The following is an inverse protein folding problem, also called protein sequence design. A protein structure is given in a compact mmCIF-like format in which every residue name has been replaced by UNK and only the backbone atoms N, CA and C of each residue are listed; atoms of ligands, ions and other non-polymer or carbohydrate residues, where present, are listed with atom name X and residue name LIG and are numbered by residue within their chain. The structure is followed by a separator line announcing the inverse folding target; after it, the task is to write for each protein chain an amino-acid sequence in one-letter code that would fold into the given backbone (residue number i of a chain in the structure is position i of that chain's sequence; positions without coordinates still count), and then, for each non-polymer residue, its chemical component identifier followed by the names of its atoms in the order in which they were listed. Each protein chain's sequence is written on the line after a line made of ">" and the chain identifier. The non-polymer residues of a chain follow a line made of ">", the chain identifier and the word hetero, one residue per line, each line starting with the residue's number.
data_IF_349325189523
#
_entry.id   IF_349325189523
#
_cell.length_a   1.000
_cell.length_b   1.000
_cell.length_c   1.000
_cell.angle_alpha   90.00
_cell.angle_beta   90.00
_cell.angle_gamma   90.00
#
_symmetry.space_group_name_H-M   'P 1'
#
loop_
_entity.id
_entity.type
_entity.pdbx_description
1 polymer ?
#
# COMPACT_ATOMS: atom_id res chain seq x y z
N UNK A 1 -18.43 32.06 -19.29
CA UNK A 1 -18.46 33.43 -18.85
C UNK A 1 -17.83 34.31 -17.46
N UNK A 2 -16.89 34.76 -17.38
CA UNK A 2 -16.28 35.31 -16.31
C UNK A 2 -17.00 37.19 -16.70
N UNK A 3 -17.33 37.64 -15.53
CA UNK A 3 -17.74 38.70 -15.41
C UNK A 3 -17.25 39.43 -14.15
N UNK A 4 -15.84 40.67 -14.44
CA UNK A 4 -15.22 41.05 -13.64
C UNK A 4 -16.30 42.34 -13.10
N UNK A 5 -16.31 42.64 -11.74
CA UNK A 5 -16.76 43.60 -11.02
C UNK A 5 -15.93 44.63 -10.61
N UNK A 6 -15.86 45.75 -11.01
CA UNK A 6 -14.86 46.34 -10.29
C UNK A 6 -15.44 48.18 -10.37
N UNK A 7 -16.17 47.79 -9.12
CA UNK A 7 -16.63 48.87 -8.53
C UNK A 7 -18.00 49.75 -8.87
N UNK A 8 -17.96 49.71 -10.62
CA UNK A 8 -19.24 50.82 -11.48
C UNK A 8 -19.33 49.98 -12.61
N UNK A 9 -18.78 49.16 -13.26
CA UNK A 9 -18.98 49.00 -14.82
C UNK A 9 -19.19 47.18 -14.83
N UNK A 10 -19.33 46.48 -15.47
CA UNK A 10 -19.19 45.22 -16.00
C UNK A 10 -18.68 44.80 -17.50
N UNK A 11 -17.35 44.36 -16.84
CA UNK A 11 -16.50 44.34 -18.24
C UNK A 11 -17.00 42.31 -18.48
N UNK A 12 -16.90 42.23 -19.86
CA UNK A 12 -16.75 40.65 -20.60
C UNK A 12 -15.60 40.74 -20.72
N UNK A 13 -14.98 39.20 -19.64
CA UNK A 13 -13.62 38.67 -20.32
C UNK A 13 -14.26 37.72 -21.32
N UNK A 14 -13.10 37.62 -22.22
CA UNK A 14 -12.68 36.55 -22.85
C UNK A 14 -11.52 36.00 -22.60
N UNK A 15 -11.32 34.78 -23.32
CA UNK A 15 -9.97 34.02 -23.33
C UNK A 15 -9.55 34.35 -24.95
N UNK A 16 -8.45 34.47 -24.44
CA UNK A 16 -7.11 34.71 -25.95
C UNK A 16 -7.39 36.06 -26.56
N UNK A 17 -6.21 36.68 -27.05
CA UNK A 17 -6.27 38.30 -27.97
C UNK A 17 -5.75 39.26 -27.04
N UNK A 18 -4.35 39.79 -27.95
CA UNK A 18 -4.36 41.17 -27.70
C UNK A 18 -5.14 42.55 -27.64
N UNK A 19 -5.62 43.31 -27.22
CA UNK A 19 -6.49 44.58 -27.80
C UNK A 19 -7.84 44.33 -26.98
N UNK A 20 -8.18 43.14 -25.82
CA UNK A 20 -9.40 43.45 -25.66
C UNK A 20 -9.28 44.71 -24.15
N UNK A 21 -10.19 45.36 -24.41
CA UNK A 21 -9.64 46.29 -23.42
C UNK A 21 -9.63 46.00 -21.63
N UNK A 22 -11.28 45.29 -21.28
CA UNK A 22 -11.08 44.84 -20.21
C UNK A 22 -10.07 43.86 -19.53
N UNK A 23 -9.51 43.19 -20.46
CA UNK A 23 -8.49 42.29 -20.02
C UNK A 23 -7.01 42.79 -19.56
N UNK A 24 -6.86 44.05 -20.54
CA UNK A 24 -5.83 45.10 -20.48
C UNK A 24 -5.86 45.62 -18.94
N UNK A 25 -7.25 46.22 -18.61
CA UNK A 25 -7.84 46.81 -17.51
C UNK A 25 -7.22 46.06 -16.01
N UNK A 26 -7.85 44.54 -16.48
CA UNK A 26 -7.88 43.55 -15.52
C UNK A 26 -5.72 43.07 -14.71
N UNK A 27 -5.26 43.40 -16.04
CA UNK A 27 -3.98 42.88 -16.22
C UNK A 27 -3.23 44.07 -15.39
N UNK A 28 -3.36 45.01 -15.72
CA UNK A 28 -2.77 46.63 -15.34
C UNK A 28 -3.28 46.87 -13.77
N UNK A 29 -4.67 46.40 -13.38
CA UNK A 29 -4.63 46.31 -12.41
C UNK A 29 -4.21 45.53 -11.18
N UNK A 30 -4.02 44.35 -11.67
CA UNK A 30 -3.39 43.44 -11.07
C UNK A 30 -1.88 43.79 -10.88
N UNK A 31 -1.22 44.04 -12.07
CA UNK A 31 -0.10 44.84 -11.99
C UNK A 31 0.42 45.81 -11.01
N UNK A 32 -0.81 46.82 -10.83
CA UNK A 32 -0.60 48.02 -9.62
C UNK A 32 -0.85 47.60 -8.45
N UNK A 33 -1.74 46.31 -8.47
CA UNK A 33 -1.96 45.70 -6.89
C UNK A 33 -0.83 44.99 -6.43
N UNK A 34 0.24 44.41 -7.33
CA UNK A 34 1.98 43.99 -6.92
C UNK A 34 2.10 44.74 -6.39
N UNK A 35 2.26 46.41 -6.85
CA UNK A 35 3.21 47.34 -6.21
C UNK A 35 3.05 48.46 -5.15
N UNK A 36 1.32 48.55 -5.40
CA UNK A 36 0.77 49.59 -4.50
C UNK A 36 -0.29 49.14 -3.52
N UNK A 37 -0.62 47.53 -3.71
CA UNK A 37 -1.65 46.63 -2.95
C UNK A 37 -1.24 46.10 -1.58
N UNK A 38 -1.59 46.15 -0.69
CA UNK A 38 -1.64 45.48 0.87
C UNK A 38 -1.34 44.37 0.61
N UNK A 39 -0.17 43.48 0.96
CA UNK A 39 0.45 41.98 0.90
C UNK A 39 -0.91 41.84 2.39
N UNK A 40 -1.98 40.99 1.31
CA UNK A 40 -2.70 40.22 2.43
C UNK A 40 -2.11 38.96 2.48
N UNK A 41 -1.85 37.92 4.03
CA UNK A 41 -1.54 36.59 4.71
C UNK A 41 -2.67 36.09 3.85
N UNK A 42 -2.32 35.49 2.26
CA UNK A 42 -2.92 34.14 2.17
C UNK A 42 -2.56 32.75 3.18
N UNK A 43 -3.80 32.34 3.73
CA UNK A 43 -2.97 31.15 4.79
C UNK A 43 -2.92 29.93 3.21
N UNK A 44 -1.80 29.09 3.97
CA UNK A 44 -1.75 28.09 2.88
C UNK A 44 -2.77 27.40 2.58
N UNK A 45 -3.59 26.75 1.19
CA UNK A 45 -4.76 25.67 1.22
C UNK A 45 -5.00 24.76 1.66
N UNK A 46 -5.87 24.15 2.58
CA UNK A 46 -5.89 22.99 3.07
C UNK A 46 -5.15 21.42 2.36
N UNK A 47 -5.19 21.47 0.75
CA UNK A 47 -4.72 20.58 0.03
C UNK A 47 -3.15 20.95 0.22
N UNK A 48 -2.74 22.12 0.10
CA UNK A 48 -1.39 22.06 -0.18
C UNK A 48 -0.69 21.17 1.14
N UNK A 49 -0.97 21.65 2.47
CA UNK A 49 -1.31 21.27 3.86
C UNK A 49 -0.90 19.67 4.00
N UNK A 50 -2.21 18.77 3.14
CA UNK A 50 -2.21 17.71 3.16
C UNK A 50 -1.05 16.51 2.31
N UNK A 51 -0.97 17.43 1.25
CA UNK A 51 -0.07 16.85 0.11
C UNK A 51 1.24 16.89 0.73
N UNK A 52 2.04 18.13 1.57
CA UNK A 52 2.87 18.15 2.56
C UNK A 52 3.01 17.08 3.39
N UNK A 53 2.12 16.76 4.25
CA UNK A 53 2.34 16.28 5.36
C UNK A 53 2.66 14.23 4.89
N UNK A 54 1.65 14.01 4.03
CA UNK A 54 1.40 13.26 3.57
C UNK A 54 3.27 12.75 2.52
N UNK A 55 3.43 13.48 1.76
CA UNK A 55 5.28 13.54 1.63
C UNK A 55 5.79 13.27 2.27
N UNK A 56 6.00 14.18 3.33
CA UNK A 56 6.80 13.73 4.62
C UNK A 56 6.40 12.62 5.51
N UNK A 57 5.11 11.79 5.85
CA UNK A 57 5.14 11.05 6.52
C UNK A 57 5.51 9.65 5.64
N UNK A 58 5.21 9.80 4.20
CA UNK A 58 5.64 9.11 3.41
C UNK A 58 7.17 8.54 3.65
N UNK A 59 7.79 9.62 2.88
CA UNK A 59 9.43 9.17 3.46
C UNK A 59 9.90 9.02 4.83
N UNK A 60 9.64 9.25 5.39
CA UNK A 60 9.92 9.01 7.17
C UNK A 60 9.70 7.76 7.01
N UNK A 61 8.29 6.81 7.00
CA UNK A 61 7.83 5.35 6.67
C UNK A 61 8.61 5.02 5.83
N UNK A 62 8.64 5.23 4.83
CA UNK A 62 10.00 4.54 4.16
C UNK A 62 11.44 3.86 4.45
N UNK A 63 11.91 5.30 5.08
CA UNK A 63 13.07 5.37 5.77
C UNK A 63 13.12 4.41 7.22
N UNK A 64 12.35 4.73 7.91
CA UNK A 64 12.19 3.30 8.93
C UNK A 64 11.95 2.01 8.31
N UNK A 65 11.02 1.90 7.62
CA UNK A 65 10.93 0.51 6.83
C UNK A 65 11.97 0.01 6.05
N UNK A 66 12.95 0.64 5.54
CA UNK A 66 14.16 0.14 4.89
C UNK A 66 15.17 -0.12 6.42
N UNK A 67 15.15 0.56 7.13
CA UNK A 67 15.96 0.32 8.71
C UNK A 67 15.51 -1.24 9.23
N UNK A 68 14.17 -1.42 9.30
CA UNK A 68 13.83 -2.08 10.29
C UNK A 68 14.14 -3.70 10.15
N UNK A 69 14.29 -4.26 11.19
CA UNK A 69 15.35 -5.40 10.64
C UNK A 69 14.79 -6.79 11.12
N UNK A 70 13.62 -6.66 11.41
CA UNK A 70 12.54 -8.07 11.92
C UNK A 70 12.48 -9.01 10.73
N UNK A 71 12.45 -10.28 11.28
CA UNK A 71 12.80 -11.66 10.02
C UNK A 71 11.05 -11.60 8.88
N UNK A 72 10.28 -11.17 9.43
CA UNK A 72 9.14 -10.90 9.20
C UNK A 72 8.98 -9.69 8.45
N UNK A 73 9.39 -8.64 8.78
CA UNK A 73 9.74 -7.32 7.90
C UNK A 73 10.75 -7.48 6.61
N UNK A 74 11.72 -8.41 6.82
CA UNK A 74 12.63 -8.67 5.88
C UNK A 74 11.84 -9.77 5.01
N UNK A 75 10.82 -10.40 5.33
CA UNK A 75 9.92 -11.08 3.99
C UNK A 75 9.23 -10.60 3.52
N UNK A 76 8.65 -9.60 4.14
CA UNK A 76 7.74 -8.33 3.62
C UNK A 76 8.17 -7.65 2.64
N UNK A 77 8.90 -7.02 2.55
CA UNK A 77 10.55 -6.09 1.73
C UNK A 77 10.78 -6.67 0.74
N UNK A 78 10.81 -8.38 0.68
CA UNK A 78 11.03 -9.26 -0.64
C UNK A 78 9.85 -8.63 -1.69
N UNK A 79 8.23 -8.92 -1.16
CA UNK A 79 7.39 -8.67 -1.86
C UNK A 79 6.90 -7.07 -2.41
N UNK A 80 6.79 -6.28 -0.84
CA UNK A 80 6.41 -4.90 -1.07
C UNK A 80 7.75 -4.17 -0.70
N UNK A 81 8.38 -3.52 -1.63
CA UNK A 81 9.35 -2.67 -1.21
C UNK A 81 9.18 -1.38 -0.36
N UNK A 82 8.32 -0.65 -0.48
CA UNK A 82 7.68 0.54 0.16
C UNK A 82 6.56 0.53 0.70
N UNK A 83 6.03 1.65 1.73
CA UNK A 83 5.27 1.79 2.70
C UNK A 83 4.17 2.35 1.62
N UNK A 84 3.36 2.05 1.50
CA UNK A 84 2.25 2.88 0.45
C UNK A 84 0.91 3.16 1.04
N UNK A 85 0.20 4.17 1.43
CA UNK A 85 -0.94 4.57 2.23
C UNK A 85 -2.08 4.21 1.28
N UNK A 86 -1.75 3.98 0.01
CA UNK A 86 -2.56 3.54 -1.16
C UNK A 86 -2.80 1.79 -0.89
N UNK A 87 -1.95 1.17 -0.37
CA UNK A 87 -2.40 -0.13 -0.87
C UNK A 87 -2.08 -0.55 0.68
N UNK A 88 -3.39 -1.09 1.14
CA UNK A 88 -4.05 -1.81 2.28
C UNK A 88 -4.08 -3.07 2.20
N UNK A 89 -3.50 -4.18 2.06
CA UNK A 89 -4.08 -5.38 2.40
C UNK A 89 -4.90 -5.82 3.41
N UNK A 90 -6.05 -5.84 2.86
CA UNK A 90 -6.97 -6.41 4.28
C UNK A 90 -7.28 -7.81 4.39
N UNK A 91 -6.49 -8.32 3.49
CA UNK A 91 -6.85 -10.11 3.21
C UNK A 91 -5.76 -10.46 4.20
N UNK A 92 -6.68 -11.57 4.79
CA UNK A 92 -5.80 -12.27 6.66
C UNK A 92 -4.89 -12.83 6.03
N UNK A 93 -5.05 -13.97 4.68
CA UNK A 93 -4.31 -14.97 3.90
C UNK A 93 -2.90 -13.95 3.87
N UNK A 94 -3.61 -12.92 2.87
CA UNK A 94 -2.01 -12.10 2.16
C UNK A 94 -1.12 -11.93 3.42
N UNK A 95 -2.26 -11.15 4.64
CA UNK A 95 -1.30 -10.97 5.82
C UNK A 95 0.03 -11.86 6.05
N UNK A 96 -1.26 -13.03 6.51
CA UNK A 96 -0.36 -14.37 6.86
C UNK A 96 0.81 -14.67 6.00
N UNK A 97 0.85 -14.72 5.02
CA UNK A 97 1.63 -15.37 3.70
C UNK A 97 3.21 -14.52 3.83
N UNK A 98 2.44 -13.09 3.67
CA UNK A 98 3.95 -11.70 3.88
C UNK A 98 4.33 -12.01 5.08
N UNK A 99 3.92 -11.68 6.23
CA UNK A 99 3.81 -11.65 7.50
C UNK A 99 5.24 -12.91 7.94
N UNK A 100 4.49 -14.83 7.21
CA UNK A 100 4.53 -15.47 7.80
C UNK A 100 4.22 -15.69 9.02
N UNK A 101 3.23 -14.78 9.64
CA UNK A 101 2.55 -14.86 10.74
C UNK A 101 1.09 -15.75 10.42
N UNK A 102 1.10 -17.12 10.93
CA UNK A 102 -0.24 -17.32 10.47
C UNK A 102 -0.51 -18.38 11.27
N UNK A 103 -1.83 -19.38 11.19
CA UNK A 103 -1.36 -20.85 11.48
C UNK A 103 -0.53 -21.67 10.82
N UNK A 104 0.82 -21.49 10.97
CA UNK A 104 1.74 -21.93 10.19
C UNK A 104 2.67 -22.98 11.82
N UNK A 105 2.94 -24.49 11.22
CA UNK A 105 3.56 -24.47 12.65
C UNK A 105 4.82 -24.53 12.99
N UNK A 106 5.89 -23.45 12.22
CA UNK A 106 6.77 -22.69 12.37
C UNK A 106 6.71 -21.74 12.58
N UNK A 107 5.62 -20.73 12.68
CA UNK A 107 5.14 -19.78 13.26
C UNK A 107 4.40 -19.84 14.45
N UNK A 108 3.96 -20.73 15.21
CA UNK A 108 2.99 -21.41 16.58
C UNK A 108 4.45 -21.88 17.21
N UNK A 109 5.13 -22.75 16.61
CA UNK A 109 6.06 -23.13 17.53
C UNK A 109 7.30 -22.23 17.87
N UNK A 110 7.17 -21.22 17.37
CA UNK A 110 8.12 -20.01 17.77
C UNK A 110 7.11 -19.50 19.17
N UNK A 111 6.47 -19.23 19.42
CA UNK A 111 5.56 -18.67 20.28
C UNK A 111 5.21 -20.03 21.68
N UNK A 112 5.83 -20.99 21.52
CA UNK A 112 5.26 -21.83 22.63
C UNK A 112 4.14 -22.73 22.33
N UNK A 113 2.87 -22.14 21.14
CA UNK A 113 1.53 -22.55 21.22
C UNK A 113 1.64 -24.03 21.07
N UNK A 114 3.33 -24.88 19.87
CA UNK A 114 3.19 -26.27 19.48
C UNK A 114 4.53 -26.89 19.72
N UNK A 115 4.63 -27.75 20.08
CA UNK A 115 5.96 -28.11 20.60
C UNK A 115 7.01 -28.78 19.34
N UNK A 116 6.44 -28.67 17.88
CA UNK A 116 6.80 -29.13 16.81
C UNK A 116 6.87 -27.92 15.41
N UNK A 117 7.91 -27.25 15.19
CA UNK A 117 7.59 -26.60 13.66
C UNK A 117 7.51 -27.54 12.42
N UNK A 118 7.31 -28.69 12.44
CA UNK A 118 7.24 -29.95 11.39
C UNK A 118 5.87 -30.30 10.67
N UNK A 119 5.37 -29.76 9.67
CA UNK A 119 4.52 -30.63 9.13
C UNK A 119 4.56 -31.87 9.30
N UNK A 120 2.70 -32.72 9.04
CA UNK A 120 2.93 -34.00 9.03
C UNK A 120 3.40 -35.10 7.74
N UNK A 121 3.99 -33.72 6.95
CA UNK A 121 5.05 -34.64 6.08
C UNK A 121 6.74 -34.28 6.23
N UNK A 122 6.51 -34.07 7.07
CA UNK A 122 8.08 -34.20 8.12
C UNK A 122 9.27 -32.96 7.44
N UNK A 123 8.70 -32.33 6.42
CA UNK A 123 9.09 -30.86 6.72
C UNK A 123 8.92 -29.38 7.47
N UNK A 124 9.64 -28.40 7.60
CA UNK A 124 9.27 -27.47 8.48
C UNK A 124 8.66 -26.45 7.61
N UNK A 125 7.38 -26.42 8.30
CA UNK A 125 5.87 -25.84 8.05
C UNK A 125 6.04 -24.13 8.31
N UNK A 126 6.64 -23.83 7.29
CA UNK A 126 6.10 -22.31 7.03
C UNK A 126 5.14 -22.02 6.16
N UNK A 127 4.58 -20.57 5.74
CA UNK A 127 3.91 -19.91 4.36
C UNK A 127 4.27 -21.12 3.57
N UNK A 128 5.61 -20.71 2.64
CA UNK A 128 6.39 -21.02 1.69
C UNK A 128 6.14 -22.26 1.02
N UNK A 129 5.96 -23.28 2.53
CA UNK A 129 5.88 -24.69 2.11
C UNK A 129 4.29 -24.84 1.59
N UNK A 130 3.05 -24.17 2.49
CA UNK A 130 2.10 -24.66 2.24
C UNK A 130 1.42 -24.47 0.76
N UNK A 131 2.22 -22.85 0.27
CA UNK A 131 1.60 -22.49 -1.08
C UNK A 131 2.59 -22.96 -2.25
N UNK A 132 2.96 -23.82 -1.66
CA UNK A 132 4.54 -24.35 -3.34
C UNK A 132 4.89 -25.88 -2.89
N UNK A 133 4.43 -26.07 -1.96
CA UNK A 133 5.44 -27.70 -1.92
C UNK A 133 4.57 -28.43 -1.39
N UNK A 134 3.72 -28.35 0.07
CA UNK A 134 2.96 -29.49 0.75
C UNK A 134 2.38 -30.28 0.27
N UNK A 135 2.33 -31.65 0.50
CA UNK A 135 1.55 -32.43 -0.21
C UNK A 135 0.16 -32.59 -0.09
N UNK A 136 -0.06 -31.66 1.33
CA UNK A 136 -1.42 -31.64 2.03
C UNK A 136 -2.44 -30.75 1.21
N UNK A 137 -1.48 -29.53 0.48
CA UNK A 137 -2.09 -28.73 -0.25
C UNK A 137 -2.11 -28.62 -2.13
N UNK A 138 -1.69 -29.69 -2.36
CA UNK A 138 -0.92 -29.84 -3.84
C UNK A 138 -1.71 -29.29 -4.85
N UNK A 139 -3.28 -30.09 -4.68
CA UNK A 139 -4.47 -29.05 -5.04
C UNK A 139 -4.53 -27.49 -5.34
N UNK A 140 -3.69 -27.03 -4.12
CA UNK A 140 -3.39 -25.95 -4.26
C UNK A 140 -2.47 -24.77 -4.32
N UNK A 141 -1.29 -25.58 -4.86
CA UNK A 141 0.02 -24.94 -5.28
C UNK A 141 -0.11 -24.01 -6.23
N UNK A 142 0.46 -22.81 -5.60
CA UNK A 142 1.30 -21.77 -6.65
C UNK A 142 2.27 -22.13 -7.49
N UNK A 143 2.86 -21.50 -8.47
CA UNK A 143 4.32 -21.46 -8.53
C UNK A 143 4.98 -20.42 -8.13
N UNK A 144 5.88 -20.82 -7.24
CA UNK A 144 7.30 -20.74 -6.55
C UNK A 144 7.54 -19.54 -7.40
N UNK A 145 7.50 -17.91 -7.15
CA UNK A 145 8.64 -16.88 -7.94
C UNK A 145 10.79 -17.29 -7.93
N UNK A 146 11.21 -17.07 -8.66
CA UNK A 146 12.35 -16.51 -8.72
C UNK A 146 12.48 -15.27 -7.62
N UNK A 147 13.61 -15.58 -6.95
CA UNK A 147 14.20 -14.10 -5.90
C UNK A 147 13.67 -12.59 -6.74
N UNK A 148 14.14 -12.41 -8.03
CA UNK A 148 14.09 -11.62 -8.66
C UNK A 148 12.91 -11.19 -8.71
N UNK A 149 11.77 -12.19 -8.91
CA UNK A 149 10.06 -11.69 -9.63
C UNK A 149 9.02 -11.81 -8.65
N UNK A 150 9.20 -11.79 -7.33
CA UNK A 150 9.07 -12.19 -6.05
C UNK A 150 7.64 -10.74 -5.83
N UNK A 151 7.91 -9.81 -6.26
CA UNK A 151 7.26 -8.38 -5.85
C UNK A 151 6.49 -8.48 -7.07
N UNK A 152 6.56 -8.68 -9.03
CA UNK A 152 6.05 -9.29 -9.78
C UNK A 152 5.03 -10.14 -9.49
N UNK A 153 5.05 -11.08 -9.28
CA UNK A 153 4.27 -12.09 -8.74
C UNK A 153 3.33 -12.08 -7.44
N UNK A 154 3.62 -11.08 -6.58
CA UNK A 154 2.79 -11.11 -5.24
C UNK A 154 1.93 -10.18 -6.42
N UNK A 155 2.16 -8.78 -7.25
CA UNK A 155 0.90 -8.09 -7.82
C UNK A 155 -0.12 -8.67 -8.82
N UNK A 156 0.64 -10.12 -9.14
CA UNK A 156 0.17 -10.77 -10.13
C UNK A 156 -1.57 -11.55 -8.78
N UNK A 157 -0.41 -12.12 -8.07
CA UNK A 157 -1.47 -12.69 -6.93
C UNK A 157 -2.95 -12.20 -6.60
N UNK A 158 -2.58 -10.72 -5.83
CA UNK A 158 -3.29 -10.11 -6.04
C UNK A 158 -4.42 -9.34 -6.47
N UNK A 159 -4.21 -9.20 -7.79
CA UNK A 159 -5.35 -9.27 -8.60
C UNK A 159 -5.69 -10.33 -9.53
N UNK A 160 -5.45 -12.00 -9.18
CA UNK A 160 -6.20 -12.80 -9.38
C UNK A 160 -6.72 -14.10 -8.61
N UNK A 161 -7.94 -13.59 -8.25
CA UNK A 161 -8.99 -14.15 -7.68
C UNK A 161 -9.10 -15.71 -7.86
N UNK A 162 -9.08 -16.18 -8.57
CA UNK A 162 -8.48 -17.74 -8.65
C UNK A 162 -7.44 -18.11 -7.76
N UNK A 163 -6.05 -17.64 -7.79
CA UNK A 163 -4.95 -18.11 -7.16
C UNK A 163 -5.22 -17.71 -5.45
N UNK A 164 -5.66 -16.13 -5.64
CA UNK A 164 -5.54 -15.89 -4.31
C UNK A 164 -7.20 -17.28 -3.22
N UNK A 165 -8.04 -17.72 -4.38
CA UNK A 165 -8.75 -18.82 -3.55
C UNK A 165 -7.86 -19.53 -3.07
N UNK A 166 -6.97 -20.30 -3.87
CA UNK A 166 -5.49 -21.28 -4.08
C UNK A 166 -5.14 -20.68 -2.56
N UNK A 167 -4.51 -19.75 -2.45
CA UNK A 167 -4.04 -19.56 -0.98
C UNK A 167 -4.94 -19.87 0.05
N UNK A 168 -6.07 -19.35 -0.12
CA UNK A 168 -6.76 -19.11 0.88
C UNK A 168 -7.13 -21.20 1.29
N UNK A 169 -7.32 -21.52 0.30
CA UNK A 169 -7.74 -22.87 1.16
C UNK A 169 -6.31 -23.69 1.16
N UNK A 170 -5.01 -23.30 0.85
CA UNK A 170 -3.85 -23.88 1.51
C UNK A 170 -3.71 -23.54 2.89
N UNK A 171 -4.01 -22.23 3.29
CA UNK A 171 -4.14 -21.68 4.96
C UNK A 171 -5.18 -22.02 5.53
N UNK A 172 -6.52 -22.59 4.76
CA UNK A 172 -7.48 -23.10 5.75
C UNK A 172 -7.16 -24.57 6.26
N UNK A 173 -6.37 -25.30 5.11
CA UNK A 173 -5.65 -26.56 5.71
C UNK A 173 -4.70 -26.72 7.29
N UNK A 174 -3.82 -25.85 6.48
CA UNK A 174 -2.81 -25.23 7.74
C UNK A 174 -3.17 -24.78 8.84
N UNK A 175 -4.73 -24.36 9.09
CA UNK A 175 -5.05 -23.84 10.39
C UNK A 175 -5.69 -25.28 10.89
N UNK A 176 -6.59 -26.02 10.06
CA UNK A 176 -7.17 -27.75 10.83
C UNK A 176 -6.23 -28.43 11.28
N UNK A 177 -5.09 -27.97 10.71
CA UNK A 177 -3.75 -29.11 11.13
C UNK A 177 -3.24 -28.50 12.20
N UNK A 178 -3.04 -27.16 12.50
CA UNK A 178 -2.84 -26.67 13.82
C UNK A 178 -3.81 -26.91 14.80
N UNK A 179 -4.83 -26.69 14.32
CA UNK A 179 -6.03 -26.83 15.46
C UNK A 179 -6.10 -28.40 15.88
N UNK A 180 -5.82 -29.07 14.78
CA UNK A 180 -5.54 -30.73 15.62
C UNK A 180 -4.68 -30.97 16.52
N UNK A 181 -3.17 -30.12 16.32
CA UNK A 181 -1.94 -30.60 16.97
C UNK A 181 -1.90 -30.15 18.19
N UNK A 182 -3.19 -28.87 18.15
CA UNK A 182 -3.01 -28.08 19.63
C UNK A 182 -4.10 -28.34 20.83
N UNK A 183 -4.83 -29.32 19.92
CA UNK A 183 -6.09 -30.25 20.90
C UNK A 183 -5.72 -31.57 21.22
N UNK A 184 -4.35 -31.96 20.67
CA UNK A 184 -3.64 -33.11 21.17
C UNK A 184 -2.53 -33.16 22.14
N UNK A 185 -2.49 -32.14 22.58
CA UNK A 185 -1.37 -31.47 23.86
C UNK A 185 -2.16 -31.33 25.42
#
# INVERSE_FOLDING_TARGET
>A
MLVLWLGREFYKVKHGHVGIQGNELADQQAKLATTTGVDTIIPAPRSYVKRLLNKLMIKEWNDYWRQYNSTSGARVRDYLEHVSPKFLIHSKCLISFLSGHGPFPFYLCRFKILDSPLCVCGQVCDADHYTFSCSLTQKFHLVKPADAHKRAWFQNLINNSQALNKLKEAFRISGGVCDSLTQAV
#
